data_IF_063904634767
#
_entry.id   IF_063904634767
#
_cell.length_a   1.000
_cell.length_b   1.000
_cell.length_c   1.000
_cell.angle_alpha   90.00
_cell.angle_beta   90.00
_cell.angle_gamma   90.00
#
_symmetry.space_group_name_H-M   'P 1'
#
loop_
_entity.id
_entity.type
_entity.pdbx_description
1 polymer ?
#
# COMPACT_ATOMS: atom_id res chain seq x y z
N UNK A 1 -7.80 11.22 -0.86
CA UNK A 1 -6.89 10.76 0.22
C UNK A 1 -5.47 11.41 0.12
N UNK A 2 -5.15 11.90 1.15
CA UNK A 2 -3.72 12.59 1.10
C UNK A 2 -2.90 11.44 1.33
N UNK A 3 -1.59 12.27 1.20
CA UNK A 3 -0.64 11.01 1.47
C UNK A 3 -0.18 10.61 3.32
N UNK A 4 -0.74 11.95 4.57
CA UNK A 4 -0.74 11.16 5.46
C UNK A 4 -1.92 10.45 5.91
N UNK A 5 -2.91 10.06 5.53
CA UNK A 5 -3.98 9.26 5.70
C UNK A 5 -2.82 7.69 5.50
N UNK A 6 -2.51 8.11 3.83
CA UNK A 6 -1.80 6.48 3.84
C UNK A 6 -0.52 6.35 5.08
N UNK A 7 0.24 7.01 5.23
CA UNK A 7 1.14 7.02 6.31
C UNK A 7 0.85 6.65 7.19
N UNK A 8 -0.62 7.30 8.09
CA UNK A 8 -0.83 6.48 9.56
C UNK A 8 -1.67 5.72 9.03
N UNK A 9 -2.39 4.85 8.00
CA UNK A 9 -2.87 3.43 7.44
C UNK A 9 -1.23 2.21 7.85
N UNK A 10 -0.04 2.76 6.71
CA UNK A 10 1.20 2.00 7.19
C UNK A 10 1.81 1.97 8.29
N UNK A 11 1.89 3.14 9.64
CA UNK A 11 1.88 3.00 10.74
C UNK A 11 0.69 2.35 11.62
N UNK A 12 -0.58 2.24 11.26
CA UNK A 12 -1.39 1.44 12.19
C UNK A 12 -0.94 -0.23 11.71
N UNK A 13 -0.81 -0.66 10.15
CA UNK A 13 -0.34 -1.98 10.09
C UNK A 13 0.95 -2.13 10.62
N UNK A 14 2.03 -1.73 11.32
CA UNK A 14 3.57 -1.86 11.21
C UNK A 14 3.71 -2.74 12.33
N UNK A 15 3.24 -3.26 13.18
CA UNK A 15 3.20 -3.62 14.30
C UNK A 15 3.27 -5.27 14.22
N UNK A 16 1.91 -5.43 13.29
CA UNK A 16 1.61 -6.82 12.90
C UNK A 16 1.47 -7.20 11.22
N UNK A 17 2.18 -5.96 10.39
CA UNK A 17 2.46 -6.86 9.51
C UNK A 17 3.62 -7.83 9.10
N UNK A 18 3.34 -8.57 8.21
CA UNK A 18 3.74 -10.04 8.25
C UNK A 18 5.00 -9.86 7.06
N UNK A 19 4.87 -8.46 6.65
CA UNK A 19 6.43 -7.80 5.60
C UNK A 19 6.54 -6.72 6.19
N UNK A 20 7.54 -6.39 7.60
CA UNK A 20 8.05 -5.11 8.02
C UNK A 20 8.70 -4.42 7.02
N UNK A 21 9.81 -4.93 6.44
CA UNK A 21 10.56 -4.57 4.90
C UNK A 21 9.74 -4.12 4.07
N UNK A 22 9.09 -4.50 3.63
CA UNK A 22 7.89 -3.56 2.00
C UNK A 22 7.25 -2.51 2.67
N UNK A 23 6.13 -2.79 4.06
CA UNK A 23 5.71 -1.56 4.84
C UNK A 23 6.50 -0.21 5.01
N UNK A 24 7.78 -0.54 5.54
CA UNK A 24 8.75 0.66 5.65
C UNK A 24 9.14 0.75 4.45
N UNK A 25 9.08 0.06 3.08
CA UNK A 25 10.01 0.29 1.92
C UNK A 25 8.48 1.49 1.44
N UNK A 26 7.36 1.06 1.28
CA UNK A 26 6.42 2.17 0.79
C UNK A 26 6.02 3.28 1.73
N UNK A 27 6.43 3.50 3.01
CA UNK A 27 5.91 4.29 4.02
C UNK A 27 7.45 5.45 3.66
N UNK A 28 8.27 4.81 3.46
CA UNK A 28 9.87 5.79 2.85
C UNK A 28 9.21 6.54 1.69
N UNK A 29 9.10 6.01 0.36
CA UNK A 29 8.59 6.34 -0.51
C UNK A 29 7.53 7.75 -0.30
N UNK A 30 6.00 7.43 0.56
CA UNK A 30 5.77 8.38 0.83
C UNK A 30 6.03 9.95 1.50
N UNK A 31 7.47 9.95 2.44
CA UNK A 31 7.78 10.58 2.37
C UNK A 31 9.10 11.69 1.51
N UNK A 32 9.21 10.83 0.81
CA UNK A 32 10.13 11.43 -0.45
C UNK A 32 9.07 11.35 -2.31
N UNK A 33 8.77 12.44 -2.02
CA UNK A 33 7.82 12.92 -3.51
C UNK A 33 8.50 12.70 -4.78
N UNK A 34 10.33 13.54 -4.56
CA UNK A 34 10.91 13.85 -5.78
C UNK A 34 11.31 12.41 -6.33
N UNK A 35 10.67 11.03 -5.83
CA UNK A 35 11.13 9.82 -6.08
C UNK A 35 10.15 9.27 -6.29
N UNK A 36 9.11 9.26 -6.27
CA UNK A 36 7.44 8.96 -6.88
C UNK A 36 7.98 8.72 -8.42
N UNK A 37 8.27 8.99 -9.06
CA UNK A 37 8.14 9.07 -10.42
C UNK A 37 9.05 7.62 -10.57
N UNK A 38 10.15 6.76 -9.18
CA UNK A 38 10.18 5.64 -9.50
C UNK A 38 8.96 4.37 -8.91
N UNK A 39 8.30 5.18 -8.33
CA UNK A 39 6.98 4.74 -7.94
C UNK A 39 6.96 3.35 -9.08
N UNK A 40 6.91 3.32 -9.92
CA UNK A 40 6.87 2.21 -10.85
C UNK A 40 7.59 0.86 -10.50
N UNK A 41 9.17 1.61 -10.15
CA UNK A 41 10.16 0.35 -9.60
C UNK A 41 9.70 0.19 -8.50
N UNK A 42 9.08 0.65 -7.52
CA UNK A 42 8.00 0.39 -6.14
C UNK A 42 7.06 -0.96 -6.32
N UNK A 43 6.27 -0.81 -7.49
CA UNK A 43 5.17 -1.40 -7.80
C UNK A 43 5.35 -2.69 -7.83
N UNK A 44 6.93 -2.85 -9.11
CA UNK A 44 7.27 -3.99 -9.34
C UNK A 44 7.39 -4.64 -8.19
N UNK A 45 8.11 -4.42 -7.68
CA UNK A 45 9.18 -5.01 -6.29
C UNK A 45 8.13 -5.39 -5.49
N UNK A 46 7.37 -4.97 -4.84
CA UNK A 46 5.87 -5.36 -4.20
C UNK A 46 4.86 -6.44 -5.10
N UNK A 47 5.16 -5.87 -6.27
CA UNK A 47 4.14 -6.85 -7.08
C UNK A 47 4.84 -8.63 -7.05
N UNK A 48 6.64 -8.63 -7.51
CA UNK A 48 7.14 -10.12 -7.20
C UNK A 48 6.73 -10.48 -5.80
N UNK A 49 6.76 -9.64 -4.89
CA UNK A 49 6.92 -10.18 -3.31
C UNK A 49 5.26 -11.01 -3.57
N UNK A 50 4.53 -10.34 -3.71
CA UNK A 50 2.88 -10.47 -4.49
C UNK A 50 2.42 -11.60 -5.00
N UNK A 51 3.39 -12.28 -5.91
CA UNK A 51 3.45 -13.32 -6.95
C UNK A 51 3.98 -14.78 -6.19
N UNK A 52 5.17 -14.64 -5.20
CA UNK A 52 5.27 -15.53 -4.59
C UNK A 52 4.32 -15.79 -3.17
N UNK A 53 3.99 -14.52 -2.37
CA UNK A 53 2.68 -15.08 -1.80
C UNK A 53 1.74 -15.72 -1.81
N UNK A 54 1.24 -15.26 -3.19
CA UNK A 54 -0.04 -16.13 -4.07
C UNK A 54 0.69 -17.92 -4.32
N UNK A 55 0.96 -17.80 -4.66
CA UNK A 55 2.10 -19.22 -5.16
C UNK A 55 1.93 -19.58 -3.80
N UNK A 56 2.54 -19.64 -2.88
CA UNK A 56 2.89 -19.99 -1.27
C UNK A 56 1.40 -20.25 -0.78
N UNK A 57 0.37 -19.52 -1.00
CA UNK A 57 -0.84 -19.73 0.05
C UNK A 57 -1.33 -18.73 0.98
N UNK A 58 -0.49 -17.72 1.02
CA UNK A 58 0.05 -16.80 2.43
C UNK A 58 -0.81 -15.75 1.88
N UNK A 59 -2.40 -15.77 2.53
CA UNK A 59 -3.03 -14.83 2.46
C UNK A 59 -3.25 -13.27 3.02
N UNK A 60 -2.26 -13.31 4.26
CA UNK A 60 -1.98 -12.20 4.66
C UNK A 60 -1.01 -11.26 4.48
N UNK A 61 0.24 -11.65 3.59
CA UNK A 61 0.77 -11.27 2.60
C UNK A 61 0.29 -10.55 1.15
N UNK A 62 -0.51 -11.88 0.44
CA UNK A 62 -1.41 -11.22 -0.11
C UNK A 62 -2.01 -10.36 0.24
N UNK A 63 -2.64 -9.57 1.08
CA UNK A 63 -3.33 -8.78 1.58
C UNK A 63 -2.87 -7.46 1.55
N UNK A 64 -0.95 -7.76 2.08
CA UNK A 64 -0.40 -6.70 2.36
C UNK A 64 0.01 -6.14 1.25
N UNK A 65 0.03 -7.10 0.48
CA UNK A 65 0.64 -6.42 -1.26
C UNK A 65 0.09 -5.55 -1.79
N UNK A 66 -1.11 -6.15 -2.27
CA UNK A 66 -2.09 -6.03 -2.31
C UNK A 66 -2.60 -4.34 -1.44
N UNK A 67 -2.50 -4.29 -0.69
CA UNK A 67 -2.76 -2.73 -0.13
C UNK A 67 -1.33 -1.83 -0.45
N UNK A 68 -0.02 -2.75 -0.42
CA UNK A 68 1.04 -1.73 -1.05
C UNK A 68 0.95 -1.26 -2.79
N UNK A 69 0.91 -2.26 -3.48
CA UNK A 69 0.69 -2.09 -4.67
C UNK A 69 -0.23 -0.86 -5.11
N UNK A 70 -1.33 -0.97 -4.31
CA UNK A 70 -2.45 0.44 -5.13
C UNK A 70 -1.62 1.52 -4.29
N UNK A 71 -0.81 1.73 -3.43
CA UNK A 71 -0.04 2.80 -3.06
C UNK A 71 0.61 3.07 -4.23
N UNK A 72 1.97 2.37 -4.20
CA UNK A 72 2.60 2.56 -5.06
C UNK A 72 1.71 3.26 -6.50
N UNK A 73 1.00 2.68 -7.01
CA UNK A 73 -0.02 3.27 -8.30
C UNK A 73 -0.48 4.92 -7.98
N UNK A 74 -0.80 5.21 -6.87
CA UNK A 74 -0.87 6.24 -6.30
C UNK A 74 -0.26 6.82 -6.33
N UNK A 75 1.09 6.93 -5.46
CA UNK A 75 2.14 7.73 -5.31
C UNK A 75 3.05 8.21 -7.19
N UNK A 76 2.82 6.95 -7.89
CA UNK A 76 2.84 7.49 -9.28
C UNK A 76 2.62 8.40 -9.88
N UNK A 77 0.87 8.19 -10.40
CA UNK A 77 0.06 8.97 -10.72
C UNK A 77 -0.15 10.28 -10.48
N UNK A 78 0.52 11.04 -8.90
CA UNK A 78 0.55 11.80 -8.24
C UNK A 78 1.72 12.82 -9.21
N UNK A 79 2.61 12.03 -9.79
CA UNK A 79 4.01 12.70 -10.61
C UNK A 79 2.96 13.34 -11.65
N UNK A 80 1.93 12.80 -12.31
CA UNK A 80 1.82 13.21 -13.83
C UNK A 80 2.35 12.62 -15.32
N UNK A 81 3.27 11.77 -14.33
CA UNK A 81 4.21 11.48 -15.61
C UNK A 81 3.33 10.96 -16.89
N UNK A 82 3.89 10.64 -18.08
CA UNK A 82 2.89 9.89 -18.90
C UNK A 82 2.98 8.34 -18.61
N UNK A 83 2.44 7.50 -19.17
CA UNK A 83 1.83 6.53 -18.75
C UNK A 83 1.33 6.13 -17.73
N UNK A 84 -0.01 6.52 -17.00
CA UNK A 84 -0.50 6.76 -15.49
C UNK A 84 -0.92 5.04 -15.37
N UNK A 85 -1.04 4.51 -14.05
CA UNK A 85 -1.91 3.80 -13.64
C UNK A 85 -3.18 4.14 -13.76
N UNK A 86 -4.18 2.90 -13.38
CA UNK A 86 -5.64 3.23 -13.00
C UNK A 86 -5.89 4.38 -12.71
N UNK A 87 -6.75 5.42 -13.09
CA UNK A 87 -6.84 6.74 -12.06
C UNK A 87 -7.78 6.57 -10.74
N UNK A 88 -8.39 5.22 -10.83
CA UNK A 88 -9.28 5.17 -9.55
C UNK A 88 -8.34 4.04 -8.50
N UNK A 89 -6.58 4.23 -8.76
CA UNK A 89 -5.57 3.91 -8.03
C UNK A 89 -6.36 3.93 -5.93
N UNK A 90 -6.32 5.55 -6.23
CA UNK A 90 -6.74 6.04 -4.46
C UNK A 90 -7.97 5.60 -4.01
N UNK A 91 -8.51 5.25 -4.55
CA UNK A 91 -10.09 4.67 -4.13
C UNK A 91 -9.90 3.51 -3.65
N UNK A 92 -8.75 2.24 -4.36
CA UNK A 92 -8.08 1.01 -3.72
C UNK A 92 -7.93 0.95 -2.60
N UNK A 93 -7.05 2.22 -2.05
CA UNK A 93 -6.23 2.30 -1.13
C UNK A 93 -6.99 1.86 0.23
N UNK A 94 -7.83 2.66 0.24
CA UNK A 94 -8.66 2.43 1.62
C UNK A 94 -9.81 0.56 1.29
N UNK A 95 -10.12 0.46 -0.04
CA UNK A 95 -10.68 -0.94 -0.11
C UNK A 95 -9.58 -1.90 0.43
N UNK A 96 -8.43 -1.83 0.17
CA UNK A 96 -7.18 -2.68 0.64
C UNK A 96 -6.89 -2.86 1.64
N UNK A 97 -6.97 -1.55 2.50
CA UNK A 97 -6.50 -1.40 3.88
C UNK A 97 -7.74 -1.91 4.82
N UNK A 98 -8.85 -1.66 4.41
CA UNK A 98 -10.08 -2.77 5.04
C UNK A 98 -9.68 -4.07 4.80
N UNK A 99 -9.27 -4.30 3.73
CA UNK A 99 -9.14 -6.28 3.71
C UNK A 99 -7.72 -6.46 4.79
N UNK A 100 -6.95 -5.70 4.86
CA UNK A 100 -5.48 -5.98 5.16
C UNK A 100 -5.82 -6.07 6.67
N UNK A 101 -6.66 -4.72 7.17
CA UNK A 101 -7.35 -4.61 8.65
C UNK A 101 -7.82 -5.83 9.26
N UNK A 102 -8.99 -6.79 8.12
CA UNK A 102 -9.26 -7.66 8.73
C UNK A 102 -8.22 -8.72 8.79
N UNK A 103 -7.40 -8.87 8.00
CA UNK A 103 -6.20 -10.30 7.67
C UNK A 103 -5.71 -9.94 9.41
N UNK A 104 -5.27 -9.18 9.50
CA UNK A 104 -4.58 -8.86 10.71
C UNK A 104 -5.03 -8.59 12.05
N UNK A 105 -6.23 -8.98 12.08
CA UNK A 105 -7.40 -8.75 13.32
C UNK A 105 -6.74 -7.16 14.01
N UNK A 106 -7.55 -6.15 12.98
CA UNK A 106 -7.54 -5.02 13.94
C UNK A 106 -8.85 -4.58 13.21
N UNK A 107 -9.56 -3.89 14.21
CA UNK A 107 -11.16 -3.24 13.77
C UNK A 107 -10.63 -2.23 12.82
N UNK A 108 -11.82 -2.50 12.06
CA UNK A 108 -12.08 -1.90 10.65
C UNK A 108 -12.25 -0.23 11.05
N UNK A 109 -12.43 0.31 12.24
CA UNK A 109 -13.04 1.53 12.98
C UNK A 109 -11.56 2.56 12.82
N UNK A 110 -10.51 1.39 13.29
CA UNK A 110 -9.39 1.98 13.18
C UNK A 110 -8.83 2.67 11.71
N UNK A 111 -9.22 1.94 10.54
CA UNK A 111 -9.08 2.16 9.43
C UNK A 111 -10.17 3.50 9.00
N UNK A 112 -11.00 3.41 9.21
CA UNK A 112 -12.61 4.42 9.15
C UNK A 112 -11.47 5.97 9.66
N UNK A 113 -11.63 5.90 10.88
CA UNK A 113 -10.69 7.14 12.08
C UNK A 113 -9.84 7.80 11.08
N UNK A 114 -9.12 7.11 10.28
CA UNK A 114 -7.79 7.72 9.63
C UNK A 114 -8.44 8.11 8.28
N UNK A 115 -9.15 7.51 7.70
CA UNK A 115 -9.91 8.18 5.87
C UNK A 115 -10.96 8.58 5.86
N UNK A 116 -11.64 8.94 7.41
CA UNK A 116 -12.68 10.32 7.60
C UNK A 116 -12.41 11.82 7.82
#
# INVERSE_FOLDING_TARGET
>A
MMIEEIKSLLDLFESKAPDKESNRLVWRFCNENHKWIKAHGLHSTIRDRNLKAIKQGDKVKECQYCFEEVIAKTLFNLTRSEAPFDPDSPYWVIKNALILAKALDIPSEKVVEIVA
#
